data_IF_933738794513
#
_entry.id   IF_933738794513
#
_cell.length_a   1.000
_cell.length_b   1.000
_cell.length_c   1.000
_cell.angle_alpha   90.00
_cell.angle_beta   90.00
_cell.angle_gamma   90.00
#
_symmetry.space_group_name_H-M   'P 1'
#
loop_
_entity.id
_entity.type
_entity.pdbx_description
1 polymer ?
#
# COMPACT_ATOMS: atom_id res chain seq x y z
N UNK A 1 -3.66 13.31 1.39
CA UNK A 1 -1.69 14.08 1.30
C UNK A 1 -1.79 13.33 -0.25
N UNK A 2 -1.26 12.85 -1.05
CA UNK A 2 -1.27 12.67 -2.43
C UNK A 2 -1.74 13.60 -2.84
N UNK A 3 -3.29 13.93 -2.83
CA UNK A 3 -4.15 14.70 -3.61
C UNK A 3 -4.37 16.32 -3.19
N UNK A 4 -3.43 16.88 -1.87
CA UNK A 4 -2.46 18.07 -1.90
C UNK A 4 -1.30 18.07 -2.41
N UNK A 5 -0.59 16.97 -2.63
CA UNK A 5 0.37 16.95 -3.43
C UNK A 5 0.49 17.98 -4.81
N UNK A 6 -0.94 16.87 -5.84
CA UNK A 6 -1.58 17.27 -6.97
C UNK A 6 -2.03 18.85 -6.94
N UNK A 7 -2.73 18.77 -5.60
CA UNK A 7 -3.33 20.49 -6.00
C UNK A 7 -2.15 21.91 -5.61
N UNK A 8 -0.95 21.30 -5.21
CA UNK A 8 0.18 22.70 -5.38
C UNK A 8 1.12 22.09 -6.06
N UNK A 9 0.69 21.07 -6.97
CA UNK A 9 1.30 21.38 -8.09
C UNK A 9 0.66 21.67 -9.06
N UNK A 10 -0.81 21.70 -9.13
CA UNK A 10 -1.50 22.47 -10.32
C UNK A 10 -1.60 23.57 -10.13
N UNK A 11 -1.54 24.35 -8.65
CA UNK A 11 -1.21 25.75 -8.40
C UNK A 11 -0.36 26.62 -9.30
N UNK A 12 0.69 25.92 -8.87
CA UNK A 12 2.39 25.67 -9.64
C UNK A 12 2.50 25.64 -11.06
N UNK A 13 1.55 25.17 -11.83
CA UNK A 13 1.29 24.66 -13.15
C UNK A 13 2.47 24.07 -13.38
N UNK A 14 2.66 22.95 -12.59
CA UNK A 14 3.78 21.87 -12.75
C UNK A 14 2.95 20.34 -13.16
N UNK A 15 3.72 19.47 -13.88
CA UNK A 15 3.21 17.77 -13.31
C UNK A 15 3.55 17.38 -11.52
N UNK A 16 2.39 16.79 -11.70
CA UNK A 16 2.39 15.64 -10.50
C UNK A 16 3.75 14.66 -10.47
N UNK A 17 4.65 14.43 -9.74
CA UNK A 17 6.04 14.16 -9.80
C UNK A 17 5.50 12.63 -9.56
N UNK A 18 6.41 11.55 -10.40
CA UNK A 18 5.88 9.95 -10.56
C UNK A 18 6.73 9.89 -9.27
N UNK A 19 5.82 8.72 -8.28
CA UNK A 19 6.42 8.62 -7.22
C UNK A 19 6.51 7.02 -7.25
N UNK A 20 7.54 6.12 -6.51
CA UNK A 20 6.92 4.36 -6.61
C UNK A 20 6.66 3.92 -5.08
N UNK A 21 7.01 4.67 -3.93
CA UNK A 21 6.63 4.74 -2.58
C UNK A 21 6.38 5.58 -1.83
N UNK A 22 5.35 5.60 -0.83
CA UNK A 22 5.16 6.91 0.03
C UNK A 22 4.86 6.23 1.31
N UNK A 23 6.08 6.66 2.34
CA UNK A 23 6.11 6.37 3.61
C UNK A 23 5.44 7.37 4.77
N UNK A 24 4.40 7.01 5.40
CA UNK A 24 3.52 7.72 6.50
C UNK A 24 4.20 7.44 7.63
N UNK A 25 4.94 8.35 7.92
CA UNK A 25 5.44 8.28 9.61
C UNK A 25 4.33 8.97 10.40
N UNK A 26 4.82 9.02 11.84
CA UNK A 26 3.90 9.58 12.51
C UNK A 26 3.91 11.37 12.43
N UNK A 27 4.61 12.16 12.23
CA UNK A 27 4.68 13.79 11.83
C UNK A 27 5.20 14.27 10.34
N UNK A 28 6.12 13.14 9.70
CA UNK A 28 6.44 13.26 8.52
C UNK A 28 5.81 12.44 6.98
N UNK A 29 5.66 12.57 6.13
CA UNK A 29 5.48 11.99 4.87
C UNK A 29 6.83 12.04 3.80
N UNK A 30 7.09 10.67 3.23
CA UNK A 30 8.38 10.81 2.89
C UNK A 30 7.22 10.30 1.12
N UNK A 31 8.03 10.57 -0.01
CA UNK A 31 7.50 10.43 -0.93
C UNK A 31 8.79 10.11 -1.42
N UNK A 32 8.92 8.73 -2.23
CA UNK A 32 9.85 8.13 -2.97
C UNK A 32 10.37 8.06 -4.56
N UNK A 33 10.66 9.25 -5.38
CA UNK A 33 10.54 9.23 -6.72
C UNK A 33 11.33 8.54 -7.37
N UNK A 34 10.48 7.97 -8.62
CA UNK A 34 11.09 7.66 -9.57
C UNK A 34 12.63 7.81 -10.28
N UNK A 35 11.98 9.23 -10.74
CA UNK A 35 12.78 10.36 -11.20
C UNK A 35 13.44 11.76 -10.20
N UNK A 36 14.99 11.81 -9.83
CA UNK A 36 15.09 13.08 -8.93
C UNK A 36 14.61 14.35 -9.54
N UNK A 37 13.64 14.84 -8.67
CA UNK A 37 13.64 15.95 -8.87
C UNK A 37 14.34 17.26 -7.22
N UNK A 38 14.63 17.78 -7.41
CA UNK A 38 14.77 19.11 -6.38
C UNK A 38 14.22 20.18 -6.48
N UNK A 39 13.15 20.61 -6.76
CA UNK A 39 12.32 21.09 -6.97
C UNK A 39 10.81 21.19 -6.48
N UNK A 40 10.59 20.61 -5.90
CA UNK A 40 9.42 20.36 -5.00
C UNK A 40 8.25 21.75 -4.98
N UNK A 41 7.03 21.05 -4.80
CA UNK A 41 5.91 22.28 -4.98
C UNK A 41 5.94 23.28 -3.30
N UNK A 42 5.42 24.38 -3.04
CA UNK A 42 5.19 24.41 -2.08
C UNK A 42 4.15 23.50 -1.08
N UNK A 43 5.14 23.31 0.01
CA UNK A 43 4.47 22.28 1.41
C UNK A 43 5.66 21.22 1.72
N UNK A 44 6.25 20.92 0.62
CA UNK A 44 7.45 20.27 0.28
C UNK A 44 8.71 20.05 0.39
N UNK A 45 10.01 19.70 0.79
CA UNK A 45 11.23 19.38 0.51
C UNK A 45 11.90 18.65 0.13
N UNK A 46 12.42 18.55 -0.99
CA UNK A 46 14.03 17.92 -1.44
C UNK A 46 14.89 17.11 -0.99
N UNK A 47 15.36 16.08 -0.58
CA UNK A 47 17.15 16.19 -0.12
C UNK A 47 18.01 15.97 -0.95
N UNK A 48 18.80 16.17 -0.68
CA UNK A 48 20.27 16.47 -1.40
C UNK A 48 20.17 15.46 -3.07
N UNK A 49 19.69 14.68 -2.70
CA UNK A 49 19.37 13.81 -4.21
C UNK A 49 18.76 13.91 -5.14
N UNK A 50 17.12 14.81 -4.75
CA UNK A 50 16.41 14.85 -4.83
C UNK A 50 14.99 13.56 -5.54
N UNK A 51 15.29 12.57 -5.09
CA UNK A 51 14.60 11.35 -4.85
C UNK A 51 13.70 10.95 -3.74
N UNK A 52 13.75 11.96 -2.85
CA UNK A 52 12.97 11.83 -2.00
C UNK A 52 12.44 13.35 -0.98
N UNK A 53 10.94 13.21 -1.88
CA UNK A 53 10.43 14.84 -0.74
C UNK A 53 10.39 13.80 0.13
N UNK A 54 10.06 15.12 0.90
CA UNK A 54 9.26 14.93 2.58
C UNK A 54 8.49 16.33 2.68
N UNK A 55 7.08 16.40 3.70
CA UNK A 55 6.17 17.02 4.21
C UNK A 55 5.99 16.70 5.36
N UNK A 56 5.70 18.16 6.16
CA UNK A 56 4.67 17.29 7.83
C UNK A 56 3.57 17.08 6.77
N UNK A 57 3.30 15.44 8.34
CA UNK A 57 1.82 15.09 7.69
C UNK A 57 0.87 16.41 8.13
N UNK A 58 1.05 16.83 9.61
CA UNK A 58 -0.36 17.75 10.03
C UNK A 58 -0.39 18.76 9.35
N UNK A 59 0.69 19.16 8.35
CA UNK A 59 0.56 20.16 7.31
C UNK A 59 -0.18 19.84 6.37
N UNK A 60 -0.04 19.12 5.46
CA UNK A 60 -0.24 18.36 4.78
C UNK A 60 -2.04 17.77 4.72
N UNK A 61 -2.54 17.13 6.35
CA UNK A 61 -3.94 17.39 6.40
C UNK A 61 -4.87 18.07 7.05
N UNK A 62 -4.09 19.47 6.95
CA UNK A 62 -4.86 20.74 6.64
C UNK A 62 -5.00 21.91 5.98
N UNK A 63 -4.13 21.02 4.50
CA UNK A 63 -4.17 21.93 3.36
C UNK A 63 -5.73 21.31 3.15
N UNK A 64 -6.02 22.44 1.99
CA UNK A 64 -7.26 22.08 1.34
C UNK A 64 -7.16 21.13 -0.15
N UNK A 65 -7.93 20.47 -0.84
CA UNK A 65 -7.95 19.71 -1.97
C UNK A 65 -8.33 20.26 -2.92
N UNK A 66 -8.43 20.50 -4.29
CA UNK A 66 -9.38 20.33 -5.54
C UNK A 66 -9.87 19.24 -5.77
N UNK A 67 -10.84 19.55 -5.68
CA UNK A 67 -11.80 18.27 -6.18
C UNK A 67 -11.87 18.11 -7.62
N UNK A 68 -11.47 18.84 -8.80
CA UNK A 68 -11.38 18.35 -9.79
C UNK A 68 -10.62 17.77 -10.63
N UNK A 69 -9.62 17.54 -9.79
CA UNK A 69 -8.20 16.89 -10.26
C UNK A 69 -8.55 15.40 -10.03
N UNK A 70 -7.90 14.59 -11.24
CA UNK A 70 -8.00 13.40 -11.01
C UNK A 70 -6.96 12.79 -9.69
N UNK A 71 -7.35 11.84 -9.37
CA UNK A 71 -6.20 10.69 -8.30
C UNK A 71 -4.84 10.70 -8.83
N UNK A 72 -3.88 11.16 -8.08
CA UNK A 72 -2.19 11.12 -8.96
C UNK A 72 -1.71 9.86 -8.92
N UNK A 73 -1.84 9.01 -7.78
CA UNK A 73 -1.35 7.83 -7.72
C UNK A 73 -2.80 6.28 -7.37
N UNK A 74 -4.10 6.02 -8.52
CA UNK A 74 -5.13 5.19 -8.40
C UNK A 74 -4.72 3.65 -7.94
N UNK A 75 -3.32 3.18 -8.19
CA UNK A 75 -2.83 1.79 -7.95
C UNK A 75 -2.28 2.06 -6.51
N UNK A 76 -2.18 2.89 -5.95
CA UNK A 76 -1.63 2.85 -4.80
C UNK A 76 -2.12 1.98 -3.91
N UNK A 77 -1.35 1.03 -2.85
CA UNK A 77 -1.72 -0.12 -1.97
C UNK A 77 -0.59 -0.32 -1.11
N UNK A 78 -1.23 -0.67 0.20
CA UNK A 78 -0.56 -0.60 1.39
C UNK A 78 0.51 -1.76 1.70
N UNK A 79 1.95 -1.98 1.70
CA UNK A 79 2.86 -2.79 2.16
C UNK A 79 2.92 -3.34 3.49
N UNK A 80 3.12 -2.81 4.31
CA UNK A 80 3.27 -2.46 6.20
C UNK A 80 4.15 -1.43 6.32
N UNK A 81 4.74 -1.93 7.28
CA UNK A 81 5.57 -0.68 8.45
C UNK A 81 6.76 -1.50 8.02
N UNK A 82 7.98 0.29 8.42
CA UNK A 82 9.06 0.56 8.42
C UNK A 82 9.50 1.26 10.33
N UNK A 83 10.87 1.48 10.35
CA UNK A 83 11.05 1.97 11.13
C UNK A 83 10.45 3.56 11.31
N UNK A 84 10.69 3.89 10.03
CA UNK A 84 9.73 5.19 9.29
C UNK A 84 8.63 5.49 9.46
N UNK A 85 7.83 4.53 9.32
CA UNK A 85 5.70 4.42 9.03
C UNK A 85 5.97 3.32 8.05
N UNK A 86 4.04 3.40 8.20
CA UNK A 86 3.83 2.86 7.03
C UNK A 86 3.59 3.39 5.54
N UNK A 87 4.17 2.07 4.84
CA UNK A 87 5.10 2.25 3.54
C UNK A 87 3.34 1.63 2.38
N UNK A 88 3.41 3.03 1.19
CA UNK A 88 2.31 2.61 0.64
C UNK A 88 2.76 2.63 -0.88
N UNK A 89 2.77 1.84 -1.64
CA UNK A 89 3.36 1.68 -2.80
C UNK A 89 2.73 1.66 -4.65
N UNK A 90 3.43 2.43 -5.07
CA UNK A 90 2.30 2.87 -6.54
C UNK A 90 2.72 1.44 -7.20
N UNK A 91 2.02 0.59 -7.47
CA UNK A 91 2.11 -0.44 -8.70
C UNK A 91 2.26 0.06 -9.41
N UNK A 92 1.44 1.08 -10.30
CA UNK A 92 1.83 1.74 -11.69
C UNK A 92 3.06 1.88 -11.96
N UNK A 93 4.31 1.64 -11.39
CA UNK A 93 5.69 2.66 -11.48
C UNK A 93 6.51 1.67 -12.06
N UNK A 94 6.36 -0.25 -11.52
CA UNK A 94 6.83 -1.40 -12.29
C UNK A 94 7.53 -1.36 -13.38
N UNK A 95 6.57 -1.25 -14.31
CA UNK A 95 6.57 -1.19 -15.39
C UNK A 95 7.37 -2.79 -16.01
N UNK A 96 6.71 -3.51 -15.29
CA UNK A 96 6.98 -5.07 -16.08
C UNK A 96 6.01 -5.64 -14.91
N UNK A 97 6.81 -7.44 -14.75
CA UNK A 97 5.70 -7.65 -13.64
C UNK A 97 6.73 -7.90 -12.08
N UNK A 98 5.98 -7.31 -11.38
CA UNK A 98 6.20 -7.66 -9.77
C UNK A 98 5.68 -8.89 -9.56
N UNK A 99 7.14 -9.82 -8.78
CA UNK A 99 6.68 -10.98 -8.55
C UNK A 99 6.84 -10.82 -6.60
N UNK A 100 5.43 -11.67 -6.19
CA UNK A 100 5.68 -11.81 -5.25
C UNK A 100 5.97 -13.39 -4.52
N UNK A 101 7.43 -13.55 -4.17
CA UNK A 101 8.01 -14.75 -3.93
C UNK A 101 8.40 -14.82 -2.09
N UNK A 102 8.62 -16.26 -1.95
CA UNK A 102 8.70 -16.52 -0.42
C UNK A 102 8.01 -17.50 -0.21
N UNK A 103 7.37 -16.81 1.67
CA UNK A 103 6.19 -17.90 1.90
C UNK A 103 5.07 -17.37 1.15
N UNK A 104 4.50 -18.86 0.51
CA UNK A 104 3.28 -19.00 -0.25
C UNK A 104 2.02 -18.14 0.03
N UNK A 105 1.56 -18.67 1.27
CA UNK A 105 0.60 -18.11 2.47
C UNK A 105 0.82 -16.41 2.28
N UNK A 106 1.89 -15.88 2.84
CA UNK A 106 2.10 -14.68 3.24
C UNK A 106 1.90 -13.45 2.11
N UNK A 107 2.19 -14.51 0.86
CA UNK A 107 2.08 -13.88 -0.34
C UNK A 107 0.73 -13.84 -0.71
N UNK A 108 0.11 -14.83 -0.73
CA UNK A 108 -1.52 -14.53 -1.34
C UNK A 108 -2.24 -13.25 -0.18
N UNK A 109 -2.05 -13.67 0.54
CA UNK A 109 -2.75 -12.88 1.96
C UNK A 109 -1.87 -11.31 1.59
N UNK A 110 -1.05 -10.78 1.11
CA UNK A 110 -0.55 -9.66 0.66
C UNK A 110 -1.51 -9.18 -0.80
N UNK A 111 -1.27 -10.09 -1.42
CA UNK A 111 -1.98 -9.98 -2.88
C UNK A 111 -4.08 -10.00 -2.46
N UNK A 112 -4.55 -10.47 -1.38
CA UNK A 112 -5.91 -10.17 -1.38
C UNK A 112 -6.18 -9.09 -0.78
N UNK A 113 -4.92 -8.27 0.23
CA UNK A 113 -5.42 -7.51 0.72
C UNK A 113 -5.04 -6.23 -0.22
N UNK A 114 -4.33 -6.38 -0.93
CA UNK A 114 -4.45 -5.09 -2.43
C UNK A 114 -5.65 -5.25 -2.98
N UNK A 115 -5.86 -6.87 -3.48
CA UNK A 115 -7.18 -6.79 -3.84
C UNK A 115 -8.42 -6.05 -3.19
N UNK A 116 -8.42 -6.20 -2.18
CA UNK A 116 -9.75 -5.73 -1.19
C UNK A 116 -9.67 -3.87 -1.49
N UNK A 117 -8.01 -3.40 -1.28
CA UNK A 117 -7.57 -2.19 -0.99
C UNK A 117 -8.37 -1.70 -2.28
N UNK A 118 -7.80 -2.09 -3.75
CA UNK A 118 -7.84 -1.29 -4.64
C UNK A 118 -9.07 -1.75 -5.17
N UNK A 119 -10.08 -2.38 -4.33
CA UNK A 119 -11.69 -2.82 -4.85
C UNK A 119 -12.53 -1.60 -4.15
N UNK A 120 -11.79 -1.46 -3.05
CA UNK A 120 -12.66 -0.74 -1.48
C UNK A 120 -12.06 1.01 -1.69
N UNK A 121 -11.14 1.42 -1.99
CA UNK A 121 -10.22 2.34 -2.11
C UNK A 121 -10.71 3.55 -2.37
N UNK A 122 -11.23 4.74 -1.77
CA UNK A 122 -11.89 5.72 -2.89
C UNK A 122 -10.70 6.65 -4.04
N UNK A 123 -9.65 6.03 -3.55
CA UNK A 123 -8.57 6.90 -4.66
C UNK A 123 -8.73 5.75 -5.90
N UNK A 124 -8.63 4.71 -5.70
CA UNK A 124 -8.75 3.32 -6.33
C UNK A 124 -9.95 3.52 -7.35
N UNK A 125 -10.92 4.40 -7.47
CA UNK A 125 -12.17 4.25 -7.91
C UNK A 125 -11.43 4.47 -9.64
N UNK A 126 -12.12 3.14 -10.56
CA UNK A 126 -11.74 3.30 -11.82
C UNK A 126 -11.13 2.10 -12.55
N UNK A 127 -10.05 1.60 -11.23
CA UNK A 127 -8.60 0.69 -11.56
C UNK A 127 -9.75 -0.67 -11.51
N UNK A 128 -9.39 -1.31 -12.39
CA UNK A 128 -9.74 -2.55 -12.80
C UNK A 128 -8.69 -3.56 -12.47
N UNK A 129 -9.69 -4.32 -11.09
CA UNK A 129 -8.68 -5.69 -10.45
C UNK A 129 -8.84 -6.68 -11.10
N UNK A 130 -8.15 -7.76 -11.77
CA UNK A 130 -8.57 -8.89 -12.83
C UNK A 130 -7.72 -10.33 -11.81
N UNK A 131 -8.40 -11.31 -11.27
CA UNK A 131 -7.64 -12.50 -10.72
C UNK A 131 -7.66 -13.46 -11.16
N UNK A 132 -6.62 -13.78 -11.93
CA UNK A 132 -5.99 -15.24 -12.58
C UNK A 132 -5.48 -16.31 -11.48
N UNK A 133 -6.46 -17.65 -11.54
CA UNK A 133 -5.93 -18.96 -11.09
C UNK A 133 -6.58 -19.16 -9.57
N UNK A 134 -7.18 -17.59 -9.36
CA UNK A 134 -7.76 -17.78 -8.09
C UNK A 134 -9.16 -18.37 -7.46
N UNK A 135 -9.63 -19.45 -6.61
CA UNK A 135 -10.44 -19.87 -6.34
C UNK A 135 -11.78 -18.95 -6.01
N UNK A 136 -12.84 -18.72 -6.91
CA UNK A 136 -14.05 -17.79 -6.54
C UNK A 136 -14.77 -17.91 -5.01
N UNK A 137 -14.53 -17.46 -4.10
CA UNK A 137 -15.17 -16.86 -3.11
C UNK A 137 -17.15 -16.54 -3.13
N UNK A 138 -17.80 -17.09 -2.24
CA UNK A 138 -19.04 -16.44 -1.91
C UNK A 138 -19.31 -14.52 -1.88
N UNK A 139 -19.71 -14.46 -2.88
CA UNK A 139 -19.75 -12.59 -2.97
C UNK A 139 -18.56 -11.83 -2.99
N UNK A 140 -17.89 -11.56 -4.18
CA UNK A 140 -17.13 -10.86 -5.10
C UNK A 140 -18.30 -9.91 -5.91
N UNK A 141 -19.07 -9.60 -5.51
CA UNK A 141 -19.73 -7.97 -6.24
C UNK A 141 -19.22 -6.46 -6.65
N UNK A 142 -18.45 -6.40 -5.87
CA UNK A 142 -17.40 -4.92 -6.86
C UNK A 142 -16.63 -5.36 -7.74
N UNK A 143 -16.73 -4.80 -8.88
CA UNK A 143 -15.75 -4.49 -9.88
C UNK A 143 -15.90 -5.80 -10.91
N UNK A 144 -15.31 -5.39 -11.98
CA UNK A 144 -15.63 -6.69 -12.90
C UNK A 144 -14.89 -7.75 -12.57
N UNK A 145 -14.86 -8.06 -11.21
CA UNK A 145 -13.83 -9.61 -11.62
C UNK A 145 -14.53 -11.19 -12.69
N UNK A 146 -14.29 -10.18 -14.04
CA UNK A 146 -14.08 -11.33 -14.66
C UNK A 146 -12.92 -12.70 -13.67
N UNK A 147 -13.57 -13.90 -13.78
CA UNK A 147 -13.00 -15.13 -13.16
C UNK A 147 -12.60 -15.34 -14.69
N UNK A 148 -11.95 -15.14 -15.90
CA UNK A 148 -12.26 -15.83 -17.52
C UNK A 148 -11.36 -17.22 -17.13
N UNK A 149 -11.98 -18.06 -17.91
CA UNK A 149 -11.38 -19.46 -18.33
C UNK A 149 -10.02 -18.83 -19.11
N UNK A 150 -8.66 -19.83 -18.74
CA UNK A 150 -7.91 -19.38 -19.52
C UNK A 150 -8.06 -18.76 -20.95
N UNK A 151 -8.73 -19.19 -21.72
CA UNK A 151 -9.70 -19.04 -23.13
C UNK A 151 -9.72 -17.72 -23.06
N UNK A 152 -10.34 -16.91 -21.82
CA UNK A 152 -11.22 -15.48 -22.00
C UNK A 152 -10.48 -14.39 -21.59
N UNK A 153 -9.39 -14.61 -20.94
CA UNK A 153 -8.34 -13.40 -20.44
C UNK A 153 -8.39 -12.10 -21.44
N UNK A 154 -8.15 -12.41 -22.40
CA UNK A 154 -8.27 -11.22 -23.38
C UNK A 154 -8.89 -10.08 -23.56
N UNK A 155 -10.82 -10.49 -22.91
CA UNK A 155 -11.58 -9.77 -22.98
C UNK A 155 -11.60 -8.54 -21.70
N UNK A 156 -11.27 -9.31 -20.66
CA UNK A 156 -11.21 -8.95 -19.39
C UNK A 156 -10.16 -8.09 -19.10
N UNK A 157 -8.83 -7.68 -19.94
CA UNK A 157 -7.52 -7.14 -19.93
C UNK A 157 -7.87 -6.37 -21.24
N UNK A 158 -8.64 -6.25 -21.98
CA UNK A 158 -9.11 -5.11 -22.91
C UNK A 158 -9.74 -4.01 -22.93
N UNK A 159 -10.57 -3.59 -21.25
CA UNK A 159 -11.11 -2.77 -21.37
C UNK A 159 -9.97 -1.72 -21.21
N UNK A 160 -11.15 -0.49 -21.71
CA UNK A 160 -10.30 0.82 -21.33
C UNK A 160 -10.04 1.24 -20.01
N UNK A 161 -8.85 1.95 -19.64
CA UNK A 161 -8.32 2.55 -18.41
C UNK A 161 -7.17 1.28 -17.81
N UNK A 162 -7.22 0.54 -18.73
CA UNK A 162 -6.08 -0.65 -17.62
C UNK A 162 -6.63 -1.05 -15.71
N UNK A 163 -5.85 -1.59 -15.13
CA UNK A 163 -5.91 -2.15 -14.21
C UNK A 163 -4.34 -2.30 -13.33
N UNK A 164 -5.32 -3.84 -12.68
CA UNK A 164 -4.05 -4.50 -11.67
C UNK A 164 -4.50 -6.13 -11.83
N UNK A 165 -3.31 -6.75 -12.65
CA UNK A 165 -3.90 -7.87 -12.66
C UNK A 165 -2.96 -8.88 -12.32
N UNK A 166 -3.56 -9.41 -10.85
CA UNK A 166 -3.41 -10.14 -9.96
C UNK A 166 -3.27 -12.09 -10.41
N UNK A 167 -1.69 -12.51 -10.43
CA UNK A 167 -2.01 -14.03 -10.54
C UNK A 167 -1.40 -14.94 -9.56
N UNK A 168 -1.81 -15.92 -9.59
CA UNK A 168 -1.27 -17.10 -8.79
C UNK A 168 -0.48 -17.95 -9.83
N UNK A 169 1.38 -18.00 -10.03
CA UNK A 169 1.88 -17.97 -11.03
C UNK A 169 1.56 -17.47 -12.09
N UNK A 170 2.64 -17.69 -13.09
CA UNK A 170 2.89 -17.73 -14.14
C UNK A 170 2.49 -18.53 -15.40
N UNK A 171 1.63 -18.49 -16.17
CA UNK A 171 0.44 -19.28 -16.95
C UNK A 171 1.94 -19.86 -17.86
N UNK A 172 1.97 -20.96 -18.60
CA UNK A 172 3.00 -21.46 -19.38
C UNK A 172 2.02 -21.27 -20.76
N UNK A 173 3.29 -21.63 -21.96
CA UNK A 173 2.74 -21.51 -23.69
C UNK A 173 2.62 -19.89 -23.88
N UNK A 174 1.78 -19.54 -24.64
CA UNK A 174 1.02 -18.51 -25.37
C UNK A 174 0.50 -17.38 -24.36
N UNK A 175 0.11 -17.91 -23.01
CA UNK A 175 -0.11 -17.02 -22.10
C UNK A 175 0.75 -16.39 -21.36
N UNK A 176 1.72 -17.27 -21.23
CA UNK A 176 2.90 -16.31 -20.86
C UNK A 176 3.52 -15.05 -21.33
N UNK A 177 3.91 -15.05 -22.85
CA UNK A 177 4.05 -13.70 -23.91
C UNK A 177 3.10 -12.57 -23.73
N UNK A 178 1.83 -13.26 -23.46
CA UNK A 178 0.75 -12.30 -23.42
C UNK A 178 0.82 -11.52 -22.30
N UNK A 179 1.43 -12.55 -20.56
CA UNK A 179 1.26 -12.04 -19.56
C UNK A 179 2.60 -10.58 -19.55
N UNK A 180 3.58 -11.29 -20.54
CA UNK A 180 4.92 -10.30 -20.43
C UNK A 180 3.99 -8.95 -21.27
N UNK A 181 3.99 -9.23 -22.78
CA UNK A 181 2.88 -8.04 -23.49
C UNK A 181 2.39 -7.02 -22.16
N UNK A 182 1.62 -7.55 -21.61
CA UNK A 182 0.67 -6.58 -21.12
C UNK A 182 1.45 -5.99 -19.98
N UNK A 183 2.74 -6.78 -19.25
CA UNK A 183 3.46 -6.07 -17.95
C UNK A 183 4.28 -5.13 -18.43
N UNK A 184 4.48 -5.23 -19.93
CA UNK A 184 5.35 -3.89 -20.50
C UNK A 184 4.93 -2.85 -21.55
N UNK A 185 3.87 -2.54 -21.26
CA UNK A 185 2.82 -2.07 -22.44
C UNK A 185 3.61 -0.76 -21.72
N UNK A 186 4.26 -0.05 -22.39
CA UNK A 186 4.75 1.59 -22.71
C UNK A 186 3.84 2.63 -22.64
N UNK A 187 2.40 2.08 -22.41
CA UNK A 187 1.62 3.17 -21.49
C UNK A 187 1.33 2.77 -19.83
N UNK A 188 2.11 1.71 -19.45
CA UNK A 188 1.38 1.70 -18.52
C UNK A 188 0.08 1.10 -18.09
N UNK A 189 -0.85 0.67 -18.63
CA UNK A 189 -1.89 0.19 -18.20
C UNK A 189 -2.62 -0.77 -17.26
N UNK A 190 -1.40 -1.45 -17.39
CA UNK A 190 -1.89 -2.62 -16.78
C UNK A 190 -0.14 -2.79 -15.48
N UNK A 191 -0.54 -3.33 -14.19
CA UNK A 191 0.31 -3.22 -13.03
C UNK A 191 -0.23 -4.86 -13.23
N UNK A 192 1.45 -6.21 -13.29
CA UNK A 192 1.12 -7.37 -13.53
C UNK A 192 1.78 -7.88 -12.13
N UNK A 193 0.95 -8.46 -11.20
CA UNK A 193 1.36 -8.94 -10.01
C UNK A 193 1.46 -10.44 -10.32
N UNK A 194 2.46 -10.73 -9.85
CA UNK A 194 2.88 -12.91 -10.44
C UNK A 194 3.09 -13.08 -8.47
N UNK A 195 1.98 -13.96 -7.85
CA UNK A 195 2.56 -14.69 -6.68
C UNK A 195 2.93 -15.95 -7.01
N UNK A 196 4.43 -15.86 -6.84
CA UNK A 196 5.66 -17.37 -6.94
C UNK A 196 6.61 -16.40 -8.05
N UNK A 197 7.54 -17.67 -8.35
CA UNK A 197 9.14 -17.27 -8.91
C UNK A 197 8.97 -16.84 -10.36
N UNK A 198 9.36 -15.53 -10.98
CA UNK A 198 9.53 -15.53 -12.35
C UNK A 198 10.92 -15.16 -12.63
N UNK A 199 11.30 -15.48 -13.58
CA UNK A 199 12.87 -15.40 -14.26
C UNK A 199 13.44 -14.07 -14.22
N UNK A 200 12.75 -13.04 -14.71
CA UNK A 200 13.10 -11.56 -15.03
C UNK A 200 12.08 -10.61 -14.28
N UNK A 201 11.56 -10.79 -13.12
CA UNK A 201 10.70 -9.58 -12.93
C UNK A 201 11.22 -8.30 -12.79
N UNK A 202 10.13 -7.25 -12.97
CA UNK A 202 10.78 -6.19 -12.73
C UNK A 202 11.04 -5.95 -11.38
N UNK A 203 10.06 -5.70 -10.62
CA UNK A 203 10.49 -5.71 -9.14
C UNK A 203 10.12 -7.27 -8.72
N UNK A 204 11.05 -7.27 -7.72
CA UNK A 204 11.18 -8.68 -6.79
C UNK A 204 10.89 -8.75 -5.56
N UNK A 205 9.81 -8.79 -4.88
CA UNK A 205 9.35 -8.76 -3.22
C UNK A 205 9.36 -10.44 -2.77
N UNK A 206 10.66 -10.46 -1.74
CA UNK A 206 10.44 -11.47 -1.28
C UNK A 206 9.81 -11.46 -0.15
N UNK A 207 8.82 -12.42 0.31
CA UNK A 207 8.24 -12.60 1.81
C UNK A 207 8.51 -13.91 3.00
N UNK A 208 8.85 -13.41 4.15
CA UNK A 208 9.13 -14.58 4.60
C UNK A 208 7.94 -15.41 5.75
N UNK A 209 8.10 -16.23 6.20
CA UNK A 209 7.10 -16.76 7.11
C UNK A 209 6.76 -15.79 8.12
N UNK A 210 7.31 -14.92 8.33
CA UNK A 210 6.51 -14.17 9.81
C UNK A 210 6.07 -12.68 9.28
N UNK A 211 6.09 -12.93 7.53
CA UNK A 211 5.66 -11.45 7.03
C UNK A 211 6.41 -10.25 6.39
N UNK A 212 7.80 -10.49 6.74
CA UNK A 212 8.83 -9.96 6.18
C UNK A 212 8.92 -9.18 5.20
N UNK A 213 9.10 -8.34 4.33
CA UNK A 213 8.71 -8.05 2.73
C UNK A 213 10.00 -7.52 2.60
N UNK A 214 11.16 -8.06 1.85
CA UNK A 214 12.17 -7.25 1.53
C UNK A 214 11.54 -6.78 -0.35
N UNK A 215 11.60 -5.91 -0.62
CA UNK A 215 11.38 -5.02 -1.91
C UNK A 215 12.26 -4.90 -2.83
N UNK A 216 13.72 -4.76 -1.92
CA UNK A 216 14.49 -3.96 -2.73
C UNK A 216 14.37 -2.89 -3.28
N UNK A 217 13.38 -1.90 -2.91
CA UNK A 217 13.20 -0.47 -2.94
C UNK A 217 13.16 0.49 -2.25
N UNK A 218 13.53 -0.17 -0.98
CA UNK A 218 13.62 0.82 0.08
C UNK A 218 14.71 0.30 0.66
N UNK A 219 15.58 1.34 1.22
CA UNK A 219 16.87 1.22 2.25
C UNK A 219 16.40 0.01 3.43
N UNK A 220 15.16 -0.10 3.58
CA UNK A 220 14.78 -1.03 4.74
C UNK A 220 13.78 -2.61 4.23
N UNK A 221 13.29 -3.39 5.10
CA UNK A 221 12.54 -4.26 4.79
C UNK A 221 11.13 -3.70 5.43
N UNK A 222 9.86 -4.27 4.94
CA UNK A 222 8.92 -3.89 5.68
C UNK A 222 8.54 -5.30 6.18
N UNK A 223 7.22 -4.77 7.37
CA UNK A 223 7.15 -5.92 8.16
C UNK A 223 5.80 -5.62 7.82
N UNK A 224 4.91 -6.65 7.19
CA UNK A 224 3.69 -6.83 6.93
C UNK A 224 3.22 -6.70 8.07
N UNK A 225 1.73 -6.05 8.60
CA UNK A 225 0.94 -6.35 9.36
C UNK A 225 -0.20 -7.33 9.62
N UNK A 226 -0.16 -8.30 9.90
CA UNK A 226 -0.57 -10.02 9.86
C UNK A 226 -1.83 -9.77 10.61
N UNK A 227 -3.29 -10.21 10.16
CA UNK A 227 -4.53 -10.57 10.67
C UNK A 227 -4.17 -11.74 11.68
N UNK A 228 -3.93 -12.06 12.38
CA UNK A 228 -4.23 -13.28 13.11
C UNK A 228 -4.99 -14.45 12.78
N UNK A 229 -6.09 -13.93 12.62
CA UNK A 229 -6.90 -14.73 12.34
C UNK A 229 -7.12 -15.14 10.79
N UNK A 230 -6.82 -14.56 9.85
CA UNK A 230 -6.34 -15.37 8.66
C UNK A 230 -4.67 -15.70 7.91
N UNK A 231 -4.15 -14.83 8.89
CA UNK A 231 -2.63 -15.49 8.20
C UNK A 231 -1.02 -15.92 9.45
N UNK A 232 -2.34 -16.39 10.64
CA UNK A 232 -1.33 -17.05 11.35
C UNK A 232 -0.94 -18.30 10.70
N UNK A 233 0.51 -18.47 10.45
CA UNK A 233 0.99 -19.75 10.19
C UNK A 233 0.41 -20.86 10.63
N UNK A 234 -0.64 -21.95 10.05
CA UNK A 234 -0.99 -22.96 11.08
C UNK A 234 0.58 -24.01 11.84
N UNK A 235 0.50 -23.73 13.09
CA UNK A 235 1.86 -24.13 13.60
C UNK A 235 1.57 -25.64 13.39
N UNK A 236 2.86 -26.03 13.09
CA UNK A 236 2.56 -27.59 12.62
C UNK A 236 2.29 -28.36 14.33
N UNK A 237 0.41 -28.87 13.84
CA UNK A 237 0.07 -29.94 14.18
C UNK A 237 0.64 -31.07 13.47
N UNK A 238 1.90 -31.58 13.51
CA UNK A 238 2.39 -33.05 13.51
C UNK A 238 2.96 -33.39 14.54
N UNK A 239 2.22 -34.95 14.89
CA UNK A 239 2.15 -35.28 15.61
C UNK A 239 2.78 -36.03 16.96
N UNK A 240 1.91 -35.89 17.69
CA UNK A 240 1.55 -36.20 19.13
C UNK A 240 1.03 -37.45 19.56
N UNK A 241 1.31 -38.83 18.48
CA UNK A 241 0.19 -39.89 19.44
C UNK A 241 0.61 -40.17 20.11
N UNK A 242 -0.59 -40.51 21.53
CA UNK A 242 -0.06 -40.89 22.62
C UNK A 242 0.06 -42.23 22.84
N UNK A 243 0.42 -43.04 21.44
CA UNK A 243 0.48 -44.97 22.06
C UNK A 243 1.31 -45.25 21.23
N UNK A 244 2.41 -45.30 21.31
CA UNK A 244 3.90 -45.34 20.39
C UNK A 244 4.66 -46.13 22.10
N UNK A 245 4.97 -47.75 21.66
CA UNK A 245 6.16 -48.13 22.50
C UNK A 245 7.63 -47.63 22.54
N UNK A 246 8.15 -47.79 23.21
CA UNK A 246 9.39 -46.79 23.81
C UNK A 246 11.08 -47.22 22.51
N UNK A 247 11.63 -46.81 22.16
CA UNK A 247 12.89 -46.72 21.57
C UNK A 247 13.80 -48.12 21.61
N UNK A 248 14.40 -48.41 20.51
CA UNK A 248 15.54 -49.30 20.35
C UNK A 248 16.59 -48.77 19.81
N UNK A 249 17.59 -48.91 20.42
CA UNK A 249 18.96 -48.24 19.80
C UNK A 249 19.49 -48.55 18.47
N UNK A 250 20.51 -47.81 18.09
CA UNK A 250 21.02 -47.96 16.81
C UNK A 250 21.93 -49.10 16.61
N UNK A 251 22.50 -49.77 15.85
CA UNK A 251 23.98 -49.86 15.21
C UNK A 251 24.26 -49.98 13.25
N UNK A 252 25.65 -49.98 13.13
CA UNK A 252 25.28 -49.45 12.03
C UNK A 252 26.07 -51.02 10.79
N UNK A 253 25.97 -50.58 9.47
CA UNK A 253 27.04 -50.50 8.56
C UNK A 253 26.73 -52.55 7.78
N UNK A 254 26.36 -52.19 6.66
CA UNK A 254 27.05 -53.11 5.48
C UNK A 254 27.26 -52.48 3.96
N UNK A 255 27.95 -52.61 3.33
CA UNK A 255 28.48 -51.94 2.14
C UNK A 255 27.33 -53.54 1.63
N UNK A 256 27.52 -52.94 -0.45
CA UNK A 256 27.48 -53.90 -1.19
C UNK A 256 27.88 -52.95 -2.67
N UNK A 257 29.00 -52.16 -3.02
CA UNK A 257 30.02 -52.54 -3.71
C UNK A 257 29.81 -52.26 -5.14
N UNK A 258 30.81 -51.19 -5.79
CA UNK A 258 31.50 -50.62 -6.93
C UNK A 258 31.37 -51.58 -8.23
N UNK A 259 30.74 -51.24 -9.35
CA UNK A 259 32.51 -51.32 -10.69
C UNK A 259 31.54 -51.10 -11.87
N UNK A 260 32.04 -50.80 -12.69
CA UNK A 260 31.32 -49.28 -13.87
C UNK A 260 31.64 -49.65 -15.12
N UNK A 261 31.89 -49.22 -16.10
CA UNK A 261 31.99 -49.36 -17.83
C UNK A 261 30.91 -48.13 -18.71
N UNK A 262 31.03 -47.26 -19.98
CA UNK A 262 32.01 -46.76 -20.17
C UNK A 262 32.17 -45.76 -21.10
N UNK A 263 32.97 -44.91 -21.30
CA UNK A 263 32.71 -43.95 -22.53
C UNK A 263 32.40 -44.35 -24.50
N UNK A 264 32.08 -43.71 -25.15
CA UNK A 264 32.48 -43.70 -26.24
C UNK A 264 32.09 -42.36 -27.02
N UNK A 265 32.61 -41.84 -28.17
CA UNK A 265 33.21 -40.75 -28.04
C UNK A 265 32.98 -40.31 -29.48
N UNK A 266 33.01 -39.18 -30.21
CA UNK A 266 32.46 -38.76 -31.50
C UNK A 266 31.51 -38.39 -32.20
N UNK A 267 30.90 -37.20 -32.54
CA UNK A 267 31.98 -36.74 -34.17
C UNK A 267 31.72 -35.14 -34.15
N UNK A 268 32.59 -34.81 -34.39
CA UNK A 268 32.66 -33.46 -34.61
C UNK A 268 32.01 -33.17 -36.78
N UNK A 269 31.29 -31.87 -36.80
CA UNK A 269 31.61 -31.27 -37.74
C UNK A 269 31.43 -29.88 -37.77
N UNK A 270 32.37 -29.02 -38.21
CA UNK A 270 32.56 -28.03 -39.24
C UNK A 270 31.91 -27.61 -40.12
N UNK A 271 31.59 -26.02 -40.48
CA UNK A 271 31.91 -25.28 -41.84
C UNK A 271 32.25 -23.99 -41.21
N UNK A 272 33.20 -23.46 -42.23
CA UNK A 272 33.13 -21.92 -41.70
C UNK A 272 33.27 -22.01 -43.39
N UNK A 273 32.74 -20.66 -43.96
CA UNK A 273 32.71 -19.39 -44.73
C UNK A 273 31.97 -18.44 -43.77
N UNK A 274 32.96 -16.90 -43.92
CA UNK A 274 33.99 -16.41 -43.90
C UNK A 274 33.47 -15.11 -45.18
N UNK A 275 33.40 -13.85 -45.02
CA UNK A 275 33.54 -12.48 -45.65
C UNK A 275 32.67 -11.64 -46.18
N UNK A 276 32.47 -10.48 -45.33
CA UNK A 276 32.86 -9.10 -45.96
C UNK A 276 32.24 -8.09 -47.08
N UNK A 277 31.88 -7.06 -46.83
CA UNK A 277 32.51 -5.98 -47.27
C UNK A 277 31.44 -4.79 -46.89
N UNK A 278 31.98 -4.05 -45.83
CA UNK A 278 31.51 -2.52 -46.18
C UNK A 278 30.81 -1.65 -46.88
N UNK A 279 30.12 -0.41 -46.45
CA UNK A 279 29.79 0.88 -46.62
C UNK A 279 29.49 1.61 -46.03
N UNK A 280 30.44 2.65 -45.60
CA UNK A 280 29.82 3.91 -45.21
C UNK A 280 29.47 4.93 -46.21
N UNK A 281 28.56 5.81 -45.48
CA UNK A 281 27.76 6.91 -46.49
C UNK A 281 27.70 8.32 -45.41
N UNK A 282 28.55 8.91 -45.54
CA UNK A 282 28.42 10.10 -45.17
C UNK A 282 27.57 11.27 -45.52
N UNK A 283 25.98 12.03 -45.13
CA UNK A 283 25.93 12.91 -45.48
C UNK A 283 25.37 13.94 -44.86
N UNK A 284 26.01 15.33 -44.41
CA UNK A 284 25.24 16.70 -43.64
C UNK A 284 24.85 17.29 -44.66
N UNK A 285 24.04 17.93 -43.92
CA UNK A 285 23.08 19.69 -44.33
C UNK A 285 22.47 19.89 -42.89
N UNK A 286 22.81 20.58 -42.04
CA UNK A 286 23.42 22.33 -42.34
C UNK A 286 22.27 23.01 -41.87
N UNK A 287 21.79 23.55 -40.99
CA UNK A 287 21.33 24.71 -40.23
C UNK A 287 19.94 25.43 -40.79
N UNK A 288 19.13 26.73 -40.48
CA UNK A 288 19.82 27.61 -39.49
C UNK A 288 18.63 28.12 -38.39
N UNK A 289 19.32 28.19 -37.58
CA UNK A 289 18.68 29.00 -35.94
C UNK A 289 18.52 30.57 -36.82
N UNK A 290 17.39 31.28 -36.35
CA UNK A 290 17.95 32.10 -35.02
C UNK A 290 16.59 32.76 -33.75
N UNK A 291 16.84 33.66 -33.41
CA UNK A 291 16.57 34.92 -32.46
C UNK A 291 15.23 34.40 -31.00
N UNK A 292 15.81 35.07 -30.11
CA UNK A 292 16.31 36.27 -29.53
C UNK A 292 15.51 36.55 -28.28
N UNK A 293 16.63 36.46 -26.88
CA UNK A 293 15.94 37.26 -25.36
C UNK A 293 15.58 38.59 -25.88
N UNK A 294 14.62 39.01 -24.98
CA UNK A 294 15.31 40.39 -23.95
C UNK A 294 15.24 39.73 -22.76
N UNK A 295 15.92 40.02 -21.49
CA UNK A 295 16.61 41.73 -21.13
C UNK A 295 15.42 42.79 -20.95
N UNK A 296 14.89 42.77 -19.39
CA UNK A 296 14.61 44.14 -19.15
C UNK A 296 15.16 44.33 -17.43
N UNK A 297 16.00 44.61 -18.15
CA UNK A 297 16.66 45.27 -16.14
C UNK A 297 15.57 46.56 -15.99
N UNK A 298 15.00 46.90 -14.69
CA UNK A 298 15.29 47.69 -14.02
C UNK A 298 14.51 47.49 -12.50
N UNK A 299 14.82 48.20 -11.47
CA UNK A 299 15.77 49.41 -11.25
C UNK A 299 15.95 49.14 -9.90
N UNK A 300 16.44 49.47 -8.81
CA UNK A 300 16.80 49.80 -7.18
C UNK A 300 15.64 50.45 -6.83
N UNK A 301 15.16 50.15 -5.44
CA UNK A 301 15.51 51.17 -4.54
C UNK A 301 15.72 50.36 -3.08
N UNK A 302 16.93 51.00 -2.25
CA UNK A 302 17.48 51.12 -1.35
C UNK A 302 16.90 51.33 -0.20
N UNK A 303 17.52 51.18 0.93
CA UNK A 303 17.33 52.22 1.87
C UNK A 303 15.90 51.53 3.19
N UNK A 304 16.32 50.99 4.35
CA UNK A 304 17.51 50.89 5.47
C UNK A 304 16.71 50.11 6.36
N UNK A 305 17.34 49.42 7.81
CA UNK A 305 17.63 48.62 8.83
C UNK A 305 17.23 49.15 9.48
N UNK A 306 16.61 47.71 10.63
CA UNK A 306 16.06 47.71 11.53
C UNK A 306 17.01 46.71 12.29
N UNK A 307 17.31 46.94 12.99
CA UNK A 307 18.26 45.95 14.35
C UNK A 307 17.65 45.32 15.06
N UNK A 308 18.15 44.38 15.84
CA UNK A 308 18.10 43.73 17.55
C UNK A 308 16.51 43.28 17.79
N UNK A 309 16.54 42.29 18.25
CA UNK A 309 16.92 41.76 19.40
C UNK A 309 16.71 39.67 19.16
N UNK A 310 17.94 39.23 19.52
CA UNK A 310 17.73 37.77 19.59
C UNK A 310 16.93 37.56 21.08
N UNK A 311 15.86 36.96 21.18
CA UNK A 311 15.20 36.33 21.94
C UNK A 311 15.27 34.65 21.82
N UNK A 312 16.22 33.92 22.74
CA UNK A 312 16.12 32.53 22.92
C UNK A 312 14.59 32.28 24.03
N UNK A 313 13.88 31.49 23.58
CA UNK A 313 12.45 30.97 24.02
C UNK A 313 13.12 29.83 24.38
N UNK A 314 13.43 29.68 26.18
CA UNK A 314 13.32 28.49 27.04
C UNK A 314 12.53 27.67 26.97
N UNK A 315 13.09 26.08 26.81
CA UNK A 315 12.38 24.65 27.31
C UNK A 315 11.58 24.61 27.64
N UNK A 316 10.16 25.05 27.60
CA UNK A 316 9.53 24.67 28.56
C UNK A 316 8.27 23.63 28.54
N UNK A 317 8.71 22.78 29.54
CA UNK A 317 8.39 21.60 29.46
C UNK A 317 6.40 21.44 30.00
N UNK A 318 5.46 21.06 29.09
CA UNK A 318 4.30 21.03 29.39
C UNK A 318 3.96 19.72 30.88
N UNK A 319 3.65 19.93 31.64
CA UNK A 319 2.73 19.24 32.41
C UNK A 319 2.17 17.93 32.08
N UNK A 320 2.22 16.50 32.70
CA UNK A 320 1.33 15.66 32.34
C UNK A 320 0.28 15.78 32.86
N UNK A 321 -0.66 16.12 32.12
CA UNK A 321 -2.33 16.31 31.87
C UNK A 321 -2.87 14.71 32.42
N UNK A 322 -3.03 14.50 33.56
CA UNK A 322 -4.16 13.26 33.92
C UNK A 322 -5.38 13.97 34.00
N UNK A 323 -5.80 13.80 32.57
CA UNK A 323 -7.10 13.84 32.11
C UNK A 323 -7.89 12.52 32.48
N UNK A 324 -9.08 13.13 33.15
CA UNK A 324 -9.92 11.97 34.33
C UNK A 324 -10.15 11.02 32.77
N UNK A 325 -10.63 9.87 33.37
CA UNK A 325 -11.42 8.89 32.61
C UNK A 325 -12.28 8.99 32.49
N UNK A 326 -13.00 9.21 31.11
CA UNK A 326 -14.10 8.41 30.88
C UNK A 326 -14.24 7.17 30.96
N UNK A 327 -15.76 6.50 31.08
CA UNK A 327 -15.77 5.46 31.24
C UNK A 327 -15.74 3.85 30.15
N UNK A 328 -14.48 3.85 29.92
CA UNK A 328 -14.30 2.80 28.65
C UNK A 328 -15.16 1.93 28.49
N UNK A 329 -16.21 2.00 27.48
CA UNK A 329 -17.26 0.65 26.97
C UNK A 329 -17.33 0.20 25.91
N UNK A 330 -18.02 -1.17 25.69
CA UNK A 330 -17.57 -1.80 24.82
C UNK A 330 -18.34 -1.02 23.42
N UNK A 331 -18.48 -1.32 22.53
CA UNK A 331 -19.22 -0.83 21.54
C UNK A 331 -18.99 -2.24 20.51
N UNK A 332 -20.90 -2.79 20.75
CA UNK A 332 -21.34 -3.74 20.09
C UNK A 332 -22.35 -3.98 19.14
N UNK A 333 -21.89 -4.23 17.74
CA UNK A 333 -22.70 -4.20 16.30
C UNK A 333 -23.69 -5.30 16.96
N UNK A 334 -25.46 -5.07 16.97
CA UNK A 334 -25.97 -5.89 17.34
C UNK A 334 -26.71 -6.77 16.14
N UNK A 335 -26.09 -6.36 14.61
CA UNK A 335 -26.12 -7.63 13.87
C UNK A 335 -25.22 -8.31 13.71
N UNK A 336 -24.20 -8.25 14.23
CA UNK A 336 -23.16 -9.64 14.07
C UNK A 336 -23.13 -10.03 15.87
N UNK A 337 -23.58 -9.18 16.79
CA UNK A 337 -22.94 -9.59 18.56
C UNK A 337 -21.48 -9.58 18.13
N UNK A 338 -20.91 -9.16 17.56
CA UNK A 338 -19.41 -8.18 17.83
C UNK A 338 -18.63 -7.18 18.49
N UNK A 339 -17.90 -6.95 18.73
CA UNK A 339 -17.54 -5.74 19.85
C UNK A 339 -16.72 -4.80 18.19
N UNK A 340 -16.83 -4.17 18.39
CA UNK A 340 -15.52 -2.95 17.87
C UNK A 340 -14.39 -2.75 18.33
N UNK A 341 -13.20 -3.36 17.68
CA UNK A 341 -12.00 -3.14 17.71
C UNK A 341 -11.23 -2.46 17.35
N UNK A 342 -10.36 -1.58 18.16
CA UNK A 342 -8.80 -1.05 17.19
C UNK A 342 -7.95 -2.42 17.70
N UNK A 343 -8.22 -3.97 17.36
CA UNK A 343 -7.30 -4.79 17.54
C UNK A 343 -5.74 -4.96 18.28
N UNK A 344 -5.07 -6.13 18.07
CA UNK A 344 -3.83 -5.62 18.92
C UNK A 344 -2.84 -4.43 17.92
N UNK A 345 -3.29 -3.86 17.35
CA UNK A 345 -2.41 -3.04 16.47
C UNK A 345 -2.30 -1.52 16.62
N UNK A 346 -1.46 -0.74 16.25
CA UNK A 346 -0.98 0.44 16.59
C UNK A 346 -1.82 1.53 15.64
N UNK A 347 -1.13 2.75 15.91
CA UNK A 347 -1.46 3.96 14.85
C UNK A 347 -1.38 3.34 13.38
N UNK A 348 -2.32 3.66 12.92
CA UNK A 348 -2.94 3.60 11.28
C UNK A 348 -3.49 2.31 11.04
N UNK A 349 -4.21 1.46 12.29
CA UNK A 349 -4.93 -0.46 12.20
C UNK A 349 -6.13 -0.15 11.79
N UNK A 350 -6.72 -0.69 10.81
CA UNK A 350 -8.11 -0.68 10.20
C UNK A 350 -8.77 -1.27 11.61
N UNK A 351 -9.71 -0.45 12.08
CA UNK A 351 -10.94 -1.04 13.30
C UNK A 351 -12.00 -2.39 12.69
N UNK A 352 -11.93 -3.05 12.83
CA UNK A 352 -12.72 -4.47 12.96
C UNK A 352 -14.06 -4.99 13.94
N UNK A 353 -14.57 -5.69 13.63
CA UNK A 353 -15.63 -6.63 14.68
C UNK A 353 -15.08 -7.90 14.88
N UNK A 354 -14.62 -7.85 16.12
CA UNK A 354 -14.21 -9.18 17.14
C UNK A 354 -15.12 -9.81 18.19
N UNK A 355 -15.19 -10.84 17.99
CA UNK A 355 -15.52 -11.70 19.27
C UNK A 355 -15.25 -10.79 21.04
N UNK A 356 -16.61 -10.49 21.38
CA UNK A 356 -16.42 -9.62 22.37
C UNK A 356 -15.47 -10.30 23.47
N UNK A 357 -14.70 -9.90 23.91
CA UNK A 357 -13.71 -10.20 24.74
C UNK A 357 -13.28 -9.13 26.07
N UNK A 358 -13.46 -8.12 26.29
CA UNK A 358 -13.32 -7.19 27.19
C UNK A 358 -11.78 -6.73 27.38
N UNK A 359 -10.82 -7.20 26.24
CA UNK A 359 -9.63 -6.42 26.27
C UNK A 359 -9.44 -4.84 25.75
N UNK A 360 -8.71 -4.42 26.36
CA UNK A 360 -8.53 -3.21 26.43
C UNK A 360 -8.68 -2.63 24.90
N UNK A 361 -8.60 -3.36 23.93
CA UNK A 361 -8.42 -3.03 22.28
C UNK A 361 -9.80 -2.75 22.07
N UNK A 362 -11.18 -3.28 22.80
CA UNK A 362 -12.40 -3.36 22.67
C UNK A 362 -13.24 -1.97 23.70
N UNK A 363 -12.01 -1.62 24.72
CA UNK A 363 -12.90 -0.30 25.62
C UNK A 363 -12.63 0.33 24.44
N UNK A 364 -13.63 1.77 24.57
CA UNK A 364 -13.85 2.87 23.71
C UNK A 364 -14.09 3.65 24.98
N UNK A 365 -13.02 4.94 25.22
CA UNK A 365 -13.89 6.23 25.62
C UNK A 365 -14.18 7.36 24.90
N UNK A 366 -15.03 7.29 25.05
CA UNK A 366 -15.77 9.32 24.89
C UNK A 366 -15.12 10.24 25.36
N UNK A 367 -13.91 10.68 25.01
CA UNK A 367 -13.14 12.05 25.31
C UNK A 367 -13.96 13.28 25.16
N UNK A 368 -13.28 14.03 26.56
CA UNK A 368 -14.01 15.41 26.37
C UNK A 368 -13.96 16.43 24.93
N UNK A 369 -13.09 15.71 24.44
CA UNK A 369 -12.76 16.93 23.50
C UNK A 369 -12.89 16.13 22.14
N UNK A 370 -13.92 15.10 22.25
CA UNK A 370 -14.77 14.72 21.01
C UNK A 370 -14.04 13.85 20.19
N UNK A 371 -12.80 13.35 20.62
CA UNK A 371 -12.38 11.96 19.82
C UNK A 371 -13.09 10.40 20.87
N UNK A 372 -13.19 9.58 20.11
CA UNK A 372 -13.36 8.73 20.35
C UNK A 372 -12.44 7.57 20.62
N UNK A 373 -11.64 6.74 21.45
CA UNK A 373 -10.47 6.48 21.86
C UNK A 373 -10.56 4.72 22.60
N UNK A 374 -9.32 4.43 21.96
CA UNK A 374 -8.99 2.98 22.90
C UNK A 374 -7.66 2.82 22.82
N UNK A 375 -6.64 2.42 23.91
CA UNK A 375 -5.64 1.93 24.20
C UNK A 375 -4.72 3.72 23.95
N UNK A 376 -5.26 4.68 24.16
CA UNK A 376 -4.99 6.03 24.14
C UNK A 376 -4.68 6.56 22.50
N UNK A 377 -5.12 5.91 21.55
CA UNK A 377 -5.24 6.42 19.99
C UNK A 377 -6.53 6.49 19.97
N UNK A 378 -6.81 7.87 18.63
CA UNK A 378 -8.21 7.66 18.71
C UNK A 378 -8.94 7.31 17.36
N UNK A 379 -10.41 6.95 17.32
CA UNK A 379 -10.98 6.80 16.34
C UNK A 379 -10.61 7.60 14.97
N UNK A 380 -10.09 7.31 13.59
CA UNK A 380 -9.85 7.97 12.82
C UNK A 380 -10.16 7.75 11.48
N UNK A 381 -10.75 8.14 10.78
CA UNK A 381 -11.04 8.24 8.92
C UNK A 381 -9.64 8.01 8.25
N UNK A 382 -9.37 6.94 7.60
CA UNK A 382 -7.92 6.81 7.62
C UNK A 382 -7.39 7.83 5.97
N UNK A 383 -6.25 8.69 7.06
CA UNK A 383 -5.49 9.69 6.05
C UNK A 383 -6.85 11.10 5.95
N UNK A 384 -7.96 10.79 6.54
CA UNK A 384 -8.46 11.93 7.12
C UNK A 384 -9.49 11.95 5.00
N UNK A 385 -9.81 10.68 4.65
CA UNK A 385 -10.57 10.97 3.64
C UNK A 385 -12.47 11.40 3.99
N UNK A 386 -12.74 11.69 3.23
CA UNK A 386 -14.33 12.02 3.25
C UNK A 386 -15.28 11.23 2.82
N UNK A 387 -14.88 10.17 1.68
CA UNK A 387 -15.44 9.25 0.86
C UNK A 387 -16.17 8.38 1.77
N UNK A 388 -17.36 7.71 1.01
CA UNK A 388 -17.94 6.01 1.31
C UNK A 388 -16.83 5.76 1.00
N UNK A 389 -16.75 4.60 1.67
CA UNK A 389 -15.84 3.47 1.76
C UNK A 389 -14.26 3.54 2.60
N UNK A 390 -13.98 4.66 3.10
CA UNK A 390 -12.80 5.35 3.87
C UNK A 390 -12.97 4.21 4.91
N UNK A 391 -11.74 3.42 4.97
CA UNK A 391 -11.56 2.66 6.10
C UNK A 391 -11.12 3.38 7.38
N UNK A 392 -12.40 2.81 8.60
CA UNK A 392 -11.74 3.88 9.83
C UNK A 392 -10.83 2.73 10.32
N UNK A 393 -9.99 4.01 11.22
CA UNK A 393 -8.41 2.68 11.61
C UNK A 393 -8.28 3.78 13.57
N UNK A 394 -7.56 3.07 13.94
CA UNK A 394 -6.96 3.83 15.46
C UNK A 394 -5.73 4.50 14.82
N UNK A 395 -5.29 5.87 15.60
CA UNK A 395 -4.56 6.61 14.97
C UNK A 395 -3.52 7.66 15.94
N UNK A 396 -2.88 7.83 16.27
CA UNK A 396 -2.64 8.83 17.21
C UNK A 396 -3.04 10.29 17.51
N UNK A 397 -3.48 10.44 18.59
CA UNK A 397 -4.78 11.69 18.70
C UNK A 397 -3.84 12.72 18.35
N UNK A 398 -4.44 13.42 17.38
CA UNK A 398 -3.47 14.36 17.03
C UNK A 398 -4.28 16.15 16.59
N UNK A 399 -5.74 15.90 17.38
CA UNK A 399 -6.71 17.03 17.04
C UNK A 399 -7.21 17.38 15.58
N UNK A 400 -7.01 16.19 14.68
CA UNK A 400 -7.24 16.47 13.26
C UNK A 400 -9.23 16.23 13.45
N UNK A 401 -9.86 17.08 12.42
CA UNK A 401 -10.76 16.65 12.05
C UNK A 401 -11.42 15.06 11.81
N UNK A 402 -10.87 14.59 11.29
CA UNK A 402 -11.07 13.15 10.43
C UNK A 402 -10.69 12.44 12.01
N UNK A 403 -10.55 12.57 13.00
CA UNK A 403 -10.40 11.87 14.46
C UNK A 403 -12.23 12.38 14.85
N UNK A 404 -12.86 13.00 14.84
CA UNK A 404 -14.05 13.76 15.48
C UNK A 404 -15.13 12.77 15.17
N UNK A 405 -15.27 11.24 15.51
CA UNK A 405 -16.96 10.81 15.63
C UNK A 405 -17.37 11.00 17.06
N UNK A 406 -18.56 11.45 16.67
CA UNK A 406 -19.83 11.98 17.56
C UNK A 406 -21.00 10.66 17.33
N UNK A 407 -20.62 10.26 18.99
CA UNK A 407 -22.20 8.97 18.96
C UNK A 407 -23.46 9.72 18.79
N UNK A 408 -24.22 9.51 17.62
CA UNK A 408 -25.56 9.78 17.30
C UNK A 408 -26.38 8.91 17.43
N UNK A 409 -26.89 8.66 18.15
CA UNK A 409 -28.07 7.86 18.63
C UNK A 409 -26.93 6.46 18.88
N UNK A 410 -27.31 5.06 18.18
CA UNK A 410 -26.33 4.14 18.48
C UNK A 410 -25.69 4.14 17.23
N UNK A 411 -25.54 5.19 16.52
CA UNK A 411 -24.45 5.32 15.30
C UNK A 411 -23.12 6.25 15.56
N UNK A 412 -22.07 6.10 15.31
CA UNK A 412 -20.51 6.66 15.12
C UNK A 412 -20.65 7.66 13.95
N UNK A 413 -20.73 9.23 14.00
CA UNK A 413 -20.94 10.53 12.72
C UNK A 413 -19.78 10.91 12.86
N UNK A 414 -19.19 10.69 11.58
CA UNK A 414 -17.95 11.74 11.16
C UNK A 414 -18.35 12.83 10.40
N UNK A 415 -18.26 14.04 11.71
CA UNK A 415 -18.74 15.44 10.77
C UNK A 415 -17.90 16.07 9.93
N UNK A 416 -16.78 15.77 9.54
CA UNK A 416 -16.23 15.75 8.40
C UNK A 416 -16.65 15.46 7.36
N UNK A 417 -16.35 14.04 7.23
CA UNK A 417 -17.07 13.25 5.85
C UNK A 417 -18.74 13.44 5.93
N UNK A 418 -20.11 13.60 6.84
CA UNK A 418 -21.25 13.80 6.34
C UNK A 418 -21.53 12.18 6.43
N UNK A 419 -20.44 10.94 7.33
CA UNK A 419 -20.68 9.67 6.57
C UNK A 419 -20.93 8.91 8.72
N UNK A 420 -21.20 7.53 8.54
CA UNK A 420 -21.02 7.09 9.74
C UNK A 420 -20.14 5.58 9.68
N UNK A 421 -19.61 5.87 10.97
CA UNK A 421 -18.51 4.04 10.71
C UNK A 421 -19.74 2.71 10.38
N UNK A 422 -19.26 1.82 10.12
CA UNK A 422 -20.28 0.68 9.71
C UNK A 422 -19.54 -0.46 8.93
N UNK A 423 -19.94 -1.24 9.20
CA UNK A 423 -19.28 -2.44 9.03
C UNK A 423 -19.38 -3.10 7.53
N UNK A 424 -18.25 -3.60 7.11
CA UNK A 424 -18.13 -4.27 5.97
C UNK A 424 -17.50 -5.58 5.97
N UNK A 425 -18.26 -6.48 5.05
CA UNK A 425 -17.93 -7.58 4.39
C UNK A 425 -17.78 -8.65 6.08
N UNK A 426 -19.13 -8.46 6.65
CA UNK A 426 -19.35 -9.31 8.14
C UNK A 426 -18.20 -8.89 9.34
N UNK A 427 -18.27 -7.77 9.70
CA UNK A 427 -17.30 -7.25 10.37
C UNK A 427 -15.71 -7.49 10.33
N UNK A 428 -15.56 -8.05 9.17
CA UNK A 428 -13.63 -7.53 8.81
C UNK A 428 -13.38 -6.22 8.16
N UNK A 429 -13.88 -5.13 8.38
CA UNK A 429 -13.56 -4.15 8.09
C UNK A 429 -14.29 -3.12 8.84
N UNK A 430 -14.34 -1.71 8.95
CA UNK A 430 -14.86 -0.77 9.31
C UNK A 430 -14.93 0.94 8.35
N UNK A 431 -15.82 0.92 7.75
CA UNK A 431 -15.55 1.87 6.90
C UNK A 431 -16.80 2.85 7.22
N UNK A 432 -16.95 4.19 6.00
CA UNK A 432 -17.63 5.58 6.26
C UNK A 432 -18.45 4.87 5.31
N UNK A 433 -19.98 5.01 5.91
CA UNK A 433 -20.68 4.43 4.93
C UNK A 433 -21.84 5.91 5.06
N UNK A 434 -22.46 6.07 3.65
CA UNK A 434 -23.90 6.50 4.33
C UNK A 434 -24.88 6.36 5.43
N UNK A 435 -25.30 7.40 6.01
CA UNK A 435 -25.80 6.96 6.80
C UNK A 435 -27.05 6.91 7.29
N UNK A 436 -27.46 5.56 7.19
CA UNK A 436 -28.95 4.57 6.83
C UNK A 436 -29.64 4.34 7.83
N UNK A 437 -28.98 4.03 8.76
CA UNK A 437 -29.62 3.52 9.75
C UNK A 437 -29.82 2.11 9.64
N UNK A 438 -29.04 1.31 8.49
CA UNK A 438 -28.83 -0.16 8.59
C UNK A 438 -28.25 -0.69 9.96
N UNK A 439 -28.35 -1.98 10.11
CA UNK A 439 -27.58 -2.93 11.40
C UNK A 439 -26.17 -2.29 10.87
N UNK A 440 -25.83 -2.31 9.94
CA UNK A 440 -23.84 -2.38 10.02
C UNK A 440 -23.75 -1.11 10.60
N UNK A 441 -24.37 -0.05 10.62
CA UNK A 441 -23.61 1.07 11.32
C UNK A 441 -24.10 1.45 12.68
N UNK A 442 -24.78 0.41 13.29
CA UNK A 442 -25.21 0.54 14.84
C UNK A 442 -24.36 -0.17 15.72
N UNK A 443 -23.76 0.71 16.74
CA UNK A 443 -22.74 0.59 17.62
C UNK A 443 -23.74 0.52 19.31
N UNK A 444 -24.09 -0.07 19.87
CA UNK A 444 -24.41 -0.29 20.98
C UNK A 444 -23.59 -0.39 22.08
N UNK A 445 -23.64 0.15 23.26
CA UNK A 445 -23.01 0.23 24.59
C UNK A 445 -23.41 -1.45 24.94
N UNK A 446 -22.02 -2.07 25.20
CA UNK A 446 -22.43 -3.38 25.74
C UNK A 446 -22.57 -3.69 27.19
#
# INVERSE_FOLDING_TARGET
MVRVLATACDRERRGVPVAHAIVVGPDTVWLHLKTPDEWPPAGWTADHSGRTWQAQLRRLQSESVAESLPEPYPRLVSLGDTGKGFVLLNLSQAGGIISLEGDARQARALAEDWTRELTTSPWSQGVQVVRIGFRPGPVERFGSTAVPAPADGDAALSGEGGGVALLLGLPGGRDRERIYRLADDPQGQWSVVVIGRVDHPRWRFTIDATGVVDTGLLDEPVVRRLNPAVDTPALAEADADPTGPPLAKATPESRRRERPFTRRLLIVSTVVVACLVAGALFLTLKGPTPHSSPVAQASANRTAPHTTATATPTRSTPPASTAAAGTATALVNPGTGKCLSGSAGSDGTPLILAACDGNVNQQWDVASDGTIRTKGLCMDAAWGATAPGTVVQIAVCSGNPAQRFSPRGDTLYSAQANLCAGEVNGGTGIQLLPCDQSGAEVFKRG
#
